data_IF_633483226305
#
_entry.id   IF_633483226305
#
_cell.length_a   1.000
_cell.length_b   1.000
_cell.length_c   1.000
_cell.angle_alpha   90.00
_cell.angle_beta   90.00
_cell.angle_gamma   90.00
#
_symmetry.space_group_name_H-M   'P 1'
#
loop_
_entity.id
_entity.type
_entity.pdbx_description
1 polymer ?
#
# COMPACT_ATOMS: atom_id res chain seq x y z
N UNK A 1 -27.71 9.05 6.29
CA UNK A 1 -27.08 8.72 5.12
C UNK A 1 -25.61 8.25 5.53
N UNK A 2 -25.14 8.73 6.67
CA UNK A 2 -23.80 8.46 7.88
C UNK A 2 -22.88 8.90 6.30
N UNK A 3 -22.49 9.78 5.39
CA UNK A 3 -21.49 10.38 5.12
C UNK A 3 -20.52 10.80 5.70
N UNK A 4 -18.99 10.03 6.28
CA UNK A 4 -17.92 11.01 6.57
C UNK A 4 -17.19 11.72 5.65
N UNK A 5 -17.08 11.52 4.23
CA UNK A 5 -16.07 12.10 3.51
C UNK A 5 -16.64 12.14 1.93
N UNK A 6 -16.00 13.38 1.57
CA UNK A 6 -16.12 13.43 -0.09
C UNK A 6 -15.27 12.40 -1.19
N UNK A 7 -15.23 12.57 -2.08
CA UNK A 7 -16.93 12.36 -2.33
C UNK A 7 -17.67 10.23 -2.31
N UNK A 8 -18.83 11.01 -2.07
CA UNK A 8 -19.43 9.65 -2.17
C UNK A 8 -20.60 9.56 -3.09
N UNK A 9 -20.93 8.48 -3.42
CA UNK A 9 -22.68 8.55 -3.99
C UNK A 9 -23.15 7.50 -3.80
N UNK A 10 -24.73 7.53 -3.36
CA UNK A 10 -25.39 6.71 -2.88
C UNK A 10 -26.34 6.29 -3.96
N UNK A 11 -26.06 4.87 -4.45
CA UNK A 11 -27.52 4.66 -5.26
C UNK A 11 -28.27 3.89 -4.47
N UNK A 12 -29.69 4.53 -4.85
CA UNK A 12 -31.32 3.78 -3.90
C UNK A 12 -31.92 3.28 -5.33
N UNK A 13 -32.64 2.21 -4.55
CA UNK A 13 -33.75 1.83 -5.66
C UNK A 13 -35.02 2.90 -5.24
N UNK A 14 -36.34 2.70 -6.05
CA UNK A 14 -37.65 3.31 -6.34
C UNK A 14 -37.86 3.51 -4.18
N UNK A 15 -37.65 2.92 -3.64
CA UNK A 15 -38.07 2.54 -2.10
C UNK A 15 -37.31 3.61 -1.32
N UNK A 16 -36.12 4.55 -2.18
CA UNK A 16 -35.01 5.05 -1.03
C UNK A 16 -33.77 4.16 -0.25
N UNK A 17 -34.19 2.83 -0.11
CA UNK A 17 -33.33 2.18 0.25
C UNK A 17 -31.65 2.45 -0.31
N UNK A 18 -30.68 2.42 0.32
CA UNK A 18 -29.54 2.12 -0.44
C UNK A 18 -29.30 0.75 -1.24
N UNK A 19 -29.00 0.55 -2.01
CA UNK A 19 -28.45 -0.54 -2.68
C UNK A 19 -26.84 -0.56 -2.97
N UNK A 20 -26.05 0.22 -3.11
CA UNK A 20 -24.59 0.39 -3.02
C UNK A 20 -24.80 2.04 -3.02
N UNK A 21 -22.72 1.60 -2.04
CA UNK A 21 -22.61 2.95 -1.87
C UNK A 21 -20.65 3.32 -2.51
N UNK A 22 -20.62 4.12 -3.42
CA UNK A 22 -19.41 4.50 -4.21
C UNK A 22 -18.50 5.38 -3.60
N UNK A 23 -17.38 4.96 -2.81
CA UNK A 23 -16.60 5.77 -2.13
C UNK A 23 -15.84 6.32 -3.00
N UNK A 24 -14.82 7.69 -2.95
CA UNK A 24 -13.78 7.86 -3.41
C UNK A 24 -13.85 8.49 -5.02
N UNK A 25 -13.14 9.42 -5.42
CA UNK A 25 -12.71 9.74 -6.91
C UNK A 25 -12.65 8.58 -7.67
N UNK A 26 -13.13 8.79 -8.96
CA UNK A 26 -12.35 7.84 -10.02
C UNK A 26 -12.48 8.40 -11.24
N UNK A 27 -11.76 8.05 -12.08
CA UNK A 27 -11.93 8.20 -13.53
C UNK A 27 -13.15 7.92 -14.20
N UNK A 28 -13.97 8.66 -15.32
CA UNK A 28 -15.26 8.44 -15.85
C UNK A 28 -15.36 6.57 -16.03
N UNK A 29 -14.28 6.19 -16.78
CA UNK A 29 -14.45 4.67 -17.36
C UNK A 29 -14.74 3.82 -15.64
N UNK A 30 -13.68 3.54 -14.81
CA UNK A 30 -13.80 3.05 -13.45
C UNK A 30 -14.74 3.70 -12.83
N UNK A 31 -15.58 4.74 -12.52
CA UNK A 31 -16.98 5.56 -12.10
C UNK A 31 -17.63 4.63 -12.67
N UNK A 32 -18.33 4.24 -14.31
CA UNK A 32 -18.92 3.63 -15.21
C UNK A 32 -18.92 2.08 -14.32
N UNK A 33 -18.34 1.11 -14.36
CA UNK A 33 -17.63 -0.05 -13.64
C UNK A 33 -18.56 0.14 -12.60
N UNK A 34 -18.32 0.81 -11.75
CA UNK A 34 -18.49 0.96 -10.52
C UNK A 34 -19.77 1.29 -10.12
N UNK A 35 -20.68 1.90 -11.00
CA UNK A 35 -22.56 2.36 -10.99
C UNK A 35 -22.76 0.64 -12.04
N UNK A 36 -22.19 0.45 -12.62
CA UNK A 36 -22.54 -1.38 -13.23
C UNK A 36 -22.69 -2.29 -12.21
N UNK A 37 -21.55 -1.93 -11.44
CA UNK A 37 -22.01 -2.87 -10.50
C UNK A 37 -22.84 -2.91 -9.17
N UNK A 38 -23.05 -1.76 -9.08
CA UNK A 38 -24.21 -1.30 -7.90
C UNK A 38 -25.60 -1.49 -8.96
N UNK A 39 -25.92 -1.14 -9.86
CA UNK A 39 -26.88 -1.86 -10.69
C UNK A 39 -27.39 -3.08 -10.53
N UNK A 40 -26.56 -4.12 -10.38
CA UNK A 40 -27.32 -5.60 -10.38
C UNK A 40 -27.48 -6.01 -9.02
N UNK A 41 -28.26 -6.92 -8.90
CA UNK A 41 -28.61 -7.87 -7.82
C UNK A 41 -27.57 -8.49 -7.41
N UNK A 42 -26.96 -9.36 -7.98
CA UNK A 42 -25.82 -10.05 -7.60
C UNK A 42 -24.78 -9.64 -7.53
N UNK A 43 -24.48 -8.32 -7.54
CA UNK A 43 -22.94 -7.90 -7.70
C UNK A 43 -23.12 -6.69 -6.73
N UNK A 44 -24.32 -5.70 -6.30
CA UNK A 44 -24.42 -4.84 -5.65
C UNK A 44 -24.19 -5.38 -4.23
N UNK A 45 -23.94 -3.93 -3.36
CA UNK A 45 -23.53 -4.61 -1.97
C UNK A 45 -24.84 -5.03 -1.13
N UNK A 46 -26.02 -4.35 -1.20
CA UNK A 46 -27.54 -4.99 -0.95
C UNK A 46 -27.59 -6.35 -1.00
N UNK A 47 -28.05 -6.41 -2.39
CA UNK A 47 -27.76 -8.04 -3.04
C UNK A 47 -26.33 -9.09 -2.65
N UNK A 48 -25.66 -8.63 -2.57
CA UNK A 48 -24.18 -9.46 -1.92
C UNK A 48 -24.17 -9.73 -0.65
N UNK A 49 -24.46 -8.56 0.27
CA UNK A 49 -24.87 -8.72 1.42
C UNK A 49 -25.92 -9.82 1.77
N UNK A 50 -27.12 -10.20 1.81
CA UNK A 50 -28.05 -10.86 1.58
C UNK A 50 -27.79 -12.36 1.09
N UNK A 51 -27.24 -12.42 0.59
CA UNK A 51 -26.37 -13.54 -0.38
C UNK A 51 -25.38 -14.07 0.93
N UNK A 52 -24.76 -13.41 1.21
CA UNK A 52 -23.82 -13.79 2.60
C UNK A 52 -24.34 -14.10 3.53
N UNK A 53 -25.28 -13.37 4.05
CA UNK A 53 -26.28 -13.71 5.31
C UNK A 53 -26.83 -14.61 4.95
N UNK A 54 -27.37 -15.52 4.31
CA UNK A 54 -28.21 -16.32 3.86
C UNK A 54 -27.56 -17.95 4.09
N UNK A 55 -26.37 -17.89 4.68
CA UNK A 55 -25.39 -19.20 5.13
C UNK A 55 -25.21 -20.41 4.11
N UNK A 56 -25.63 -19.92 2.99
CA UNK A 56 -25.25 -20.50 1.64
C UNK A 56 -24.57 -19.62 0.54
N UNK A 57 -23.67 -19.25 1.08
CA UNK A 57 -23.00 -18.65 0.24
C UNK A 57 -21.19 -19.43 -0.39
N UNK A 58 -21.09 -19.08 -1.74
CA UNK A 58 -19.84 -19.71 -2.50
C UNK A 58 -18.79 -18.89 -2.08
N UNK A 59 -17.64 -19.08 -2.23
CA UNK A 59 -16.23 -18.51 -2.41
C UNK A 59 -16.03 -17.33 -3.51
N UNK A 60 -17.22 -17.44 -4.84
CA UNK A 60 -17.19 -16.69 -5.40
C UNK A 60 -18.16 -15.17 -5.00
N UNK A 61 -19.45 -15.56 -4.15
CA UNK A 61 -20.15 -14.94 -3.48
C UNK A 61 -19.87 -14.18 -2.51
N UNK A 62 -18.90 -14.41 -1.89
CA UNK A 62 -17.69 -14.08 -1.10
C UNK A 62 -16.90 -13.02 -1.52
N UNK A 63 -16.83 -12.98 -2.90
CA UNK A 63 -15.64 -12.62 -3.42
C UNK A 63 -16.27 -11.69 -4.52
N UNK A 64 -17.33 -11.83 -4.52
CA UNK A 64 -18.39 -10.16 -5.08
C UNK A 64 -19.03 -9.60 -3.80
N UNK A 65 -19.11 -10.25 -2.81
CA UNK A 65 -19.40 -9.17 -1.56
C UNK A 65 -18.31 -8.50 -1.16
N UNK A 66 -17.14 -9.36 -1.01
CA UNK A 66 -15.58 -7.77 -0.78
C UNK A 66 -15.75 -7.57 -1.65
N UNK A 67 -15.52 -7.46 -3.22
CA UNK A 67 -15.48 -6.11 -4.17
C UNK A 67 -16.60 -5.13 -3.92
N UNK A 68 -18.03 -5.63 -3.93
CA UNK A 68 -18.79 -4.60 -3.23
C UNK A 68 -18.54 -3.60 -2.17
N UNK A 69 -18.01 -4.14 -1.20
CA UNK A 69 -17.26 -3.47 0.06
C UNK A 69 -16.06 -2.58 -0.16
N UNK A 70 -15.48 -3.45 -1.20
CA UNK A 70 -14.26 -2.32 -1.59
C UNK A 70 -14.73 -0.80 -2.57
N UNK A 71 -15.90 -0.98 -3.41
CA UNK A 71 -16.27 -0.08 -3.51
C UNK A 71 -16.94 0.53 -2.69
N UNK A 72 -17.92 0.44 -1.90
CA UNK A 72 -18.51 1.41 -0.84
C UNK A 72 -17.46 1.91 0.07
N UNK A 73 -15.83 1.51 0.42
CA UNK A 73 -15.55 2.07 1.24
C UNK A 73 -15.50 1.47 2.50
N UNK A 74 -16.00 -0.06 3.04
CA UNK A 74 -16.10 -0.55 4.01
C UNK A 74 -14.89 -1.19 4.42
N UNK A 75 -13.95 -0.56 4.58
CA UNK A 75 -12.89 -1.15 5.03
C UNK A 75 -12.77 -1.98 6.40
N UNK A 76 -13.30 -2.02 7.45
CA UNK A 76 -13.42 -3.08 8.52
C UNK A 76 -13.97 -4.38 7.76
N UNK A 77 -14.89 -4.16 7.60
CA UNK A 77 -15.53 -5.63 7.41
C UNK A 77 -15.15 -6.26 5.85
N UNK A 78 -14.62 -5.42 4.71
CA UNK A 78 -13.33 -5.91 3.98
C UNK A 78 -12.36 -6.01 4.54
N UNK A 79 -12.06 -6.24 5.24
CA UNK A 79 -10.56 -6.16 6.21
C UNK A 79 -10.69 -7.96 6.79
N UNK A 80 -11.91 -7.77 7.75
CA UNK A 80 -12.66 -9.15 7.97
C UNK A 80 -12.54 -10.25 7.20
N UNK A 81 -13.72 -10.18 6.52
CA UNK A 81 -14.44 -11.15 5.89
C UNK A 81 -12.97 -11.41 4.25
N UNK A 82 -12.29 -10.42 4.20
CA UNK A 82 -10.92 -10.67 3.44
C UNK A 82 -9.87 -11.60 3.69
N UNK A 83 -9.88 -11.84 4.95
CA UNK A 83 -9.15 -12.88 5.65
C UNK A 83 -9.69 -14.01 5.27
N UNK A 84 -11.22 -14.45 5.71
CA UNK A 84 -11.26 -15.74 5.38
C UNK A 84 -11.43 -15.96 4.06
N UNK A 85 -11.50 -15.22 2.95
CA UNK A 85 -11.48 -14.91 1.61
C UNK A 85 -10.22 -15.69 1.36
N UNK A 86 -9.21 -15.21 1.37
CA UNK A 86 -8.17 -15.54 0.96
C UNK A 86 -7.80 -16.66 1.48
N UNK A 87 -7.84 -16.91 3.12
CA UNK A 87 -7.57 -18.67 3.52
C UNK A 87 -8.52 -19.61 2.65
N UNK A 88 -9.54 -19.18 1.97
CA UNK A 88 -9.78 -20.48 0.79
C UNK A 88 -9.26 -20.35 -0.41
N UNK A 89 -7.93 -19.74 -0.47
CA UNK A 89 -7.46 -19.47 -1.59
C UNK A 89 -6.32 -20.78 -2.07
N UNK A 90 -6.20 -21.60 -2.57
CA UNK A 90 -5.32 -22.24 -3.29
C UNK A 90 -3.99 -21.35 -3.54
N UNK A 91 -2.27 -21.68 -3.06
CA UNK A 91 -1.26 -20.92 -3.32
C UNK A 91 -1.27 -20.38 -5.06
N UNK A 92 -2.01 -21.11 -6.42
CA UNK A 92 -1.87 -20.70 -7.58
C UNK A 92 -3.14 -19.79 -7.74
N UNK A 93 -3.54 -19.18 -6.75
CA UNK A 93 -4.91 -18.16 -6.92
C UNK A 93 -4.43 -17.00 -6.29
N UNK A 94 -3.48 -16.87 -5.41
CA UNK A 94 -2.71 -15.59 -4.59
C UNK A 94 -2.58 -14.72 -5.77
N UNK A 95 -1.56 -15.05 -6.72
CA UNK A 95 -1.08 -14.41 -7.97
C UNK A 95 -2.51 -14.24 -9.03
N UNK A 96 -3.57 -14.40 -9.10
CA UNK A 96 -4.74 -13.80 -9.97
C UNK A 96 -5.10 -12.23 -9.75
N UNK A 97 -4.74 -12.09 -10.85
CA UNK A 97 -5.08 -10.27 -11.25
C UNK A 97 -6.39 -10.11 -10.37
N UNK A 98 -7.50 -10.42 -10.23
CA UNK A 98 -8.85 -10.81 -9.46
C UNK A 98 -8.59 -10.56 -7.89
N UNK A 99 -7.67 -10.83 -7.40
CA UNK A 99 -7.13 -11.43 -6.15
C UNK A 99 -6.12 -10.06 -5.57
N UNK A 100 -5.63 -9.70 -6.52
CA UNK A 100 -5.08 -8.52 -6.22
C UNK A 100 -5.12 -7.21 -5.35
N UNK A 101 -6.31 -6.93 -5.34
CA UNK A 101 -7.55 -5.91 -4.69
C UNK A 101 -7.12 -6.51 -2.91
N UNK A 102 -6.85 -8.02 -2.90
CA UNK A 102 -7.26 -8.15 -1.28
C UNK A 102 -5.46 -8.14 -0.44
N UNK A 103 -4.65 -7.97 -1.48
CA UNK A 103 -2.88 -7.78 -1.10
C UNK A 103 -2.82 -6.47 0.35
N UNK A 104 -3.42 -5.64 0.04
CA UNK A 104 -3.81 -4.36 0.74
C UNK A 104 -4.11 -5.03 2.58
N UNK A 105 -5.26 -6.31 2.23
CA UNK A 105 -5.40 -6.95 3.26
C UNK A 105 -4.01 -7.42 4.21
N UNK A 106 -3.15 -7.86 3.47
CA UNK A 106 -1.95 -8.61 4.61
C UNK A 106 -0.65 -7.57 4.45
N UNK A 107 -0.93 -6.77 5.56
CA UNK A 107 -0.01 -5.62 6.13
C UNK A 107 1.07 -6.79 7.02
N UNK A 108 1.01 -7.92 7.12
CA UNK A 108 2.30 -8.17 7.75
C UNK A 108 2.99 -9.23 7.05
N UNK A 109 4.55 -8.66 7.38
CA UNK A 109 5.80 -9.49 6.30
C UNK A 109 5.85 -10.66 7.01
N UNK A 110 4.95 -11.21 8.39
CA UNK A 110 5.14 -12.47 8.58
C UNK A 110 3.75 -13.34 7.52
N UNK A 111 2.79 -13.21 7.28
CA UNK A 111 1.84 -13.36 7.08
C UNK A 111 2.47 -14.72 5.84
N UNK A 112 1.42 -15.89 5.69
CA UNK A 112 1.67 -16.44 4.55
C UNK A 112 1.35 -16.17 3.00
N UNK A 113 0.73 -15.13 2.93
CA UNK A 113 0.42 -14.51 1.91
C UNK A 113 1.98 -13.51 1.15
N UNK A 114 2.19 -12.77 1.70
CA UNK A 114 3.80 -12.17 1.85
C UNK A 114 4.47 -13.35 1.56
N UNK A 115 5.14 -14.67 2.05
CA UNK A 115 5.97 -14.91 2.01
C UNK A 115 5.81 -15.90 0.71
N UNK A 116 4.21 -16.20 0.35
CA UNK A 116 4.47 -16.54 -0.89
C UNK A 116 4.57 -16.12 -1.99
N UNK A 117 4.46 -14.48 -2.16
CA UNK A 117 4.17 -13.03 -2.88
C UNK A 117 5.84 -13.24 -3.23
N UNK A 118 6.95 -13.58 -1.97
CA UNK A 118 7.85 -13.37 -2.10
C UNK A 118 8.83 -14.03 -2.97
N UNK A 119 8.69 -15.24 -2.85
CA UNK A 119 9.02 -16.09 -3.04
C UNK A 119 8.79 -16.55 -4.49
N UNK A 120 7.45 -15.89 -5.08
CA UNK A 120 6.50 -16.28 -6.34
C UNK A 120 6.53 -14.64 -7.24
N UNK A 121 7.52 -13.79 -6.72
CA UNK A 121 7.22 -12.56 -7.40
C UNK A 121 7.22 -12.15 -8.56
N UNK A 122 7.81 -12.92 -9.21
CA UNK A 122 7.53 -12.98 -10.96
C UNK A 122 5.86 -13.56 -11.20
N UNK A 123 5.64 -14.55 -10.65
CA UNK A 123 4.03 -14.63 -11.04
C UNK A 123 2.92 -13.52 -10.84
N UNK A 124 3.44 -13.04 -9.60
CA UNK A 124 2.49 -11.44 -9.59
C UNK A 124 3.31 -10.62 -10.52
N UNK A 125 4.36 -10.28 -10.83
CA UNK A 125 4.59 -9.01 -11.60
C UNK A 125 3.97 -9.51 -12.84
N UNK A 126 3.95 -11.00 -13.67
CA UNK A 126 3.30 -11.19 -14.57
C UNK A 126 1.31 -10.77 -15.10
N UNK A 127 1.19 -10.82 -13.76
CA UNK A 127 -0.42 -10.50 -13.62
C UNK A 127 -0.97 -9.54 -13.16
N UNK A 128 -0.21 -8.63 -12.71
CA UNK A 128 -0.18 -6.88 -11.78
C UNK A 128 0.09 -6.04 -12.25
N UNK A 129 1.70 -7.00 -13.16
CA UNK A 129 2.91 -5.25 -13.17
C UNK A 129 3.93 -5.24 -12.45
N UNK A 130 5.00 -4.86 -12.76
CA UNK A 130 6.25 -5.09 -11.65
C UNK A 130 5.79 -3.31 -10.47
N UNK A 131 5.51 -2.26 -11.27
CA UNK A 131 5.39 -1.25 -10.31
C UNK A 131 4.05 -1.45 -9.66
N UNK A 132 2.91 -2.00 -9.75
CA UNK A 132 1.99 -2.24 -9.03
C UNK A 132 2.76 -3.55 -7.14
N UNK A 133 3.01 -4.61 -8.11
CA UNK A 133 4.10 -4.96 -7.19
C UNK A 133 4.99 -4.50 -6.26
N UNK A 134 5.82 -3.80 -6.81
CA UNK A 134 7.02 -3.45 -6.04
C UNK A 134 6.16 -2.01 -5.06
N UNK A 135 5.25 -1.28 -5.82
CA UNK A 135 4.51 -0.15 -4.77
C UNK A 135 4.28 -1.12 -3.60
N UNK A 136 3.58 -2.34 -3.74
CA UNK A 136 2.58 -3.09 -2.52
C UNK A 136 3.62 -3.43 -1.62
N UNK A 137 5.03 -4.07 -1.37
CA UNK A 137 6.32 -4.40 -0.89
C UNK A 137 6.89 -3.24 -0.38
N UNK A 138 6.68 -2.17 -1.06
CA UNK A 138 7.52 -0.54 -0.59
C UNK A 138 6.72 -0.32 0.71
N UNK A 139 5.07 -0.28 0.15
CA UNK A 139 4.56 0.05 1.65
C UNK A 139 4.57 -1.11 2.86
N UNK A 140 4.63 -2.21 2.88
CA UNK A 140 5.08 -2.88 3.86
C UNK A 140 6.57 -2.66 4.67
N UNK A 141 7.23 -1.59 4.11
CA UNK A 141 8.32 -1.43 4.66
C UNK A 141 8.43 -0.02 5.07
N UNK A 142 7.40 0.95 4.27
CA UNK A 142 7.43 2.07 4.91
C UNK A 142 7.18 2.61 5.89
N UNK A 143 6.15 2.31 6.96
CA UNK A 143 6.15 2.51 8.32
C UNK A 143 7.70 2.45 9.03
N UNK A 144 8.04 1.28 9.24
CA UNK A 144 9.42 1.00 9.74
C UNK A 144 10.54 1.80 9.55
N UNK A 145 11.10 1.85 7.99
CA UNK A 145 12.04 2.59 7.21
C UNK A 145 11.71 4.13 7.68
N UNK A 146 10.63 5.07 7.60
CA UNK A 146 9.94 5.94 8.09
C UNK A 146 10.55 6.18 9.65
N UNK A 147 10.16 5.55 10.34
CA UNK A 147 10.07 5.41 12.15
C UNK A 147 12.00 5.84 12.11
N UNK A 148 12.31 4.89 11.09
CA UNK A 148 14.25 4.80 11.59
C UNK A 148 14.80 6.11 11.27
N UNK A 149 13.85 6.82 10.16
CA UNK A 149 14.60 7.76 9.17
C UNK A 149 14.11 8.88 10.00
N UNK A 150 13.09 9.36 11.13
CA UNK A 150 12.79 10.43 11.20
C UNK A 150 13.04 10.82 12.75
N UNK A 151 12.84 9.26 13.69
CA UNK A 151 12.98 9.20 15.22
C UNK A 151 14.68 9.90 15.63
N UNK A 152 14.48 10.30 16.54
CA UNK A 152 15.55 10.70 17.59
C UNK A 152 16.21 9.31 18.31
N UNK A 153 15.84 8.54 17.85
CA UNK A 153 16.25 7.23 18.67
C UNK A 153 17.58 6.52 18.54
N UNK A 154 18.44 6.22 19.45
CA UNK A 154 19.35 5.38 19.22
C UNK A 154 19.88 4.71 18.16
N UNK A 155 20.65 4.80 17.30
CA UNK A 155 21.18 4.24 16.11
C UNK A 155 21.23 2.60 16.15
N UNK A 156 20.06 1.60 16.11
CA UNK A 156 20.61 0.17 16.23
C UNK A 156 20.99 -0.15 14.96
N UNK A 157 21.78 -0.37 14.65
CA UNK A 157 22.69 -1.58 13.58
C UNK A 157 22.17 -2.90 13.54
N UNK A 158 21.69 -3.39 14.30
CA UNK A 158 21.48 -4.87 14.16
C UNK A 158 19.85 -5.03 13.38
N UNK A 159 19.06 -4.20 14.04
CA UNK A 159 17.55 -3.86 13.31
C UNK A 159 17.91 -3.20 11.86
N UNK A 160 18.86 -2.13 11.81
CA UNK A 160 18.92 -1.83 10.30
C UNK A 160 19.57 -2.60 9.50
N UNK A 161 20.69 -3.63 9.62
CA UNK A 161 21.18 -4.70 8.71
C UNK A 161 19.86 -5.73 8.73
N UNK A 162 19.13 -5.89 9.28
CA UNK A 162 17.91 -7.13 9.41
C UNK A 162 17.33 -6.48 8.65
N UNK A 163 16.76 -5.31 8.87
CA UNK A 163 15.33 -4.27 7.78
C UNK A 163 15.86 -4.52 6.26
N UNK A 164 17.22 -4.17 5.91
CA UNK A 164 17.80 -4.16 4.89
C UNK A 164 17.79 -5.66 4.12
N UNK A 165 18.48 -6.61 5.26
CA UNK A 165 17.90 -7.80 4.61
C UNK A 165 16.40 -8.48 4.32
N UNK A 166 15.70 -8.20 4.68
CA UNK A 166 14.33 -8.11 4.45
C UNK A 166 14.00 -7.51 3.35
N UNK A 167 14.55 -6.13 3.12
CA UNK A 167 14.14 -5.62 1.44
C UNK A 167 14.22 -6.25 0.64
N UNK A 168 15.95 -6.77 0.56
CA UNK A 168 16.42 -7.32 0.03
C UNK A 168 16.00 -8.30 -0.31
N UNK A 169 15.84 -9.52 0.13
CA UNK A 169 14.66 -11.04 0.20
C UNK A 169 13.83 -10.23 -0.62
N UNK A 170 13.04 -9.55 -0.26
CA UNK A 170 11.54 -8.79 -0.60
C UNK A 170 11.77 -8.51 -2.63
N UNK A 171 12.83 -8.20 -3.42
CA UNK A 171 13.71 -8.26 -4.28
C UNK A 171 13.05 -6.69 -4.86
N UNK A 172 13.22 -5.64 -3.80
CA UNK A 172 13.05 -4.24 -3.72
C UNK A 172 14.32 -3.84 -4.67
N UNK A 173 14.21 -2.81 -5.42
CA UNK A 173 14.94 -1.92 -6.37
C UNK A 173 15.54 -1.02 -4.85
N UNK A 174 17.29 -0.79 -5.22
CA UNK A 174 17.79 0.13 -4.83
C UNK A 174 16.91 1.70 -4.93
N UNK A 175 16.57 1.54 -6.18
CA UNK A 175 16.25 2.81 -6.44
C UNK A 175 14.75 2.89 -6.11
N UNK A 176 13.76 2.17 -5.58
CA UNK A 176 12.40 2.43 -5.06
C UNK A 176 12.95 3.52 -3.87
N UNK A 177 11.38 4.23 -3.60
CA UNK A 177 11.51 5.41 -2.47
C UNK A 177 11.83 4.75 -1.27
N UNK A 178 11.25 3.24 -1.10
CA UNK A 178 11.42 3.35 0.89
C UNK A 178 12.93 2.48 0.71
N UNK A 179 13.75 2.13 -0.36
CA UNK A 179 15.31 1.97 0.06
C UNK A 179 15.72 3.16 0.12
N UNK A 180 15.72 4.32 -0.71
CA UNK A 180 16.01 5.03 -0.31
C UNK A 180 16.43 5.65 0.97
N UNK A 181 14.84 6.04 1.38
CA UNK A 181 14.81 6.50 2.45
C UNK A 181 15.16 5.90 3.62
N UNK A 182 15.14 4.19 3.17
CA UNK A 182 16.26 3.75 4.38
C UNK A 182 17.55 3.66 4.34
N UNK A 183 18.12 4.03 3.45
CA UNK A 183 19.68 4.56 3.16
C UNK A 183 19.91 6.04 3.76
N UNK A 184 19.45 6.64 3.84
CA UNK A 184 19.24 8.19 4.51
C UNK A 184 19.15 8.07 5.77
N UNK A 185 17.65 7.49 6.17
CA UNK A 185 17.99 7.03 7.73
C UNK A 185 19.11 6.38 8.31
N UNK A 186 19.91 5.19 7.74
CA UNK A 186 21.34 4.76 7.75
C UNK A 186 22.38 5.69 7.76
N UNK A 187 22.53 6.09 6.94
CA UNK A 187 23.67 7.77 7.48
C UNK A 187 23.65 8.19 8.25
N UNK A 188 22.40 8.88 8.77
CA UNK A 188 22.14 9.90 9.43
C UNK A 188 21.96 9.26 10.73
N UNK A 189 21.96 7.78 11.29
CA UNK A 189 21.99 7.10 12.41
C UNK A 189 23.60 6.57 12.69
N UNK A 190 24.61 6.38 11.58
CA UNK A 190 26.13 6.70 11.45
C UNK A 190 26.14 7.77 11.68
N UNK A 191 25.90 9.02 11.88
CA UNK A 191 26.37 10.63 12.03
C UNK A 191 27.08 10.86 10.99
N UNK A 192 26.91 10.14 9.62
CA UNK A 192 27.63 10.58 8.45
C UNK A 192 26.79 11.12 7.36
N UNK A 193 26.67 12.73 8.04
CA UNK A 193 26.28 13.89 7.08
C UNK A 193 26.38 14.00 5.75
N UNK A 194 27.87 14.22 5.83
CA UNK A 194 28.15 14.65 4.54
C UNK A 194 28.03 13.37 3.69
N UNK A 195 28.07 12.20 3.94
CA UNK A 195 27.65 10.95 2.82
C UNK A 195 26.53 10.87 2.54
N UNK A 196 25.39 11.32 3.98
CA UNK A 196 23.65 11.24 3.87
C UNK A 196 23.53 12.09 2.37
N UNK A 197 24.18 13.82 2.36
CA UNK A 197 23.80 14.94 1.48
C UNK A 197 24.31 14.06 -0.03
N UNK A 198 25.43 13.29 -0.33
CA UNK A 198 25.84 13.00 -1.26
C UNK A 198 24.67 12.11 -1.53
N UNK A 199 24.35 11.35 -1.14
CA UNK A 199 24.00 9.90 -1.23
C UNK A 199 22.16 10.70 -1.41
N UNK A 200 21.51 11.60 -0.90
CA UNK A 200 20.39 12.45 -1.66
C UNK A 200 20.22 13.40 -3.04
N UNK A 201 21.44 14.19 -3.24
CA UNK A 201 22.01 14.35 -4.21
C UNK A 201 21.97 13.22 -5.63
N UNK A 202 22.73 12.26 -5.31
CA UNK A 202 22.71 11.13 -6.34
C UNK A 202 21.63 9.99 -6.78
N UNK A 203 20.19 10.43 -5.46
CA UNK A 203 19.07 10.00 -5.84
C UNK A 203 17.84 11.22 -6.12
N UNK A 204 18.12 12.68 -6.08
CA UNK A 204 17.42 13.59 -6.40
C UNK A 204 15.91 13.16 -7.20
N UNK A 205 16.62 13.21 -8.50
CA UNK A 205 15.28 12.62 -9.69
C UNK A 205 14.58 11.39 -9.08
N UNK A 206 14.54 10.59 -8.32
CA UNK A 206 13.51 9.61 -7.33
C UNK A 206 12.78 10.51 -6.73
N UNK A 207 13.12 11.27 -5.91
CA UNK A 207 12.21 12.03 -4.83
C UNK A 207 11.68 13.13 -5.25
N UNK A 208 12.04 14.10 -6.48
CA UNK A 208 11.81 14.89 -7.59
C UNK A 208 9.98 14.57 -8.36
N UNK A 209 10.20 13.00 -8.20
CA UNK A 209 9.05 12.19 -9.07
C UNK A 209 7.52 12.31 -8.12
N UNK A 210 8.46 11.86 -6.59
CA UNK A 210 7.28 11.43 -5.78
C UNK A 210 7.39 12.03 -4.76
N UNK A 211 7.90 12.84 -4.44
CA UNK A 211 7.74 13.73 -2.91
C UNK A 211 7.80 14.73 -3.24
N UNK A 212 8.24 15.30 -4.23
CA UNK A 212 8.45 17.30 -4.32
C UNK A 212 9.75 17.49 -3.50
N UNK A 213 9.24 18.81 -3.23
CA UNK A 213 10.76 19.62 -2.00
C UNK A 213 10.42 18.63 -0.92
N UNK A 214 10.35 17.81 -0.58
CA UNK A 214 9.33 17.45 0.76
C UNK A 214 11.47 16.48 1.20
N UNK A 215 12.14 16.28 0.74
CA UNK A 215 13.44 15.50 1.05
C UNK A 215 14.40 17.05 1.17
N UNK A 216 14.15 17.82 0.08
CA UNK A 216 15.21 19.07 0.38
C UNK A 216 14.58 19.59 1.92
N UNK A 217 13.81 19.80 2.73
CA UNK A 217 13.49 20.35 3.41
C UNK A 217 13.88 19.33 4.77
N UNK A 218 13.34 18.12 4.44
CA UNK A 218 14.08 16.98 5.94
C UNK A 218 15.45 17.14 5.59
N UNK A 219 16.14 17.60 4.50
CA UNK A 219 17.81 17.50 4.47
C UNK A 219 17.86 18.62 5.35
N UNK A 220 17.17 20.00 5.07
CA UNK A 220 17.61 21.40 6.15
C UNK A 220 17.55 21.28 7.48
N UNK A 221 16.76 20.24 8.10
CA UNK A 221 16.45 20.85 9.38
C UNK A 221 17.80 19.49 9.92
N UNK A 222 18.86 19.12 9.20
CA UNK A 222 20.17 18.35 9.75
C UNK A 222 21.48 19.56 9.14
N UNK A 223 21.20 20.73 8.64
CA UNK A 223 21.63 21.69 8.57
C UNK A 223 22.22 21.95 9.21
N UNK A 224 22.11 22.24 10.70
CA UNK A 224 22.35 23.39 11.95
C UNK A 224 23.60 22.31 12.48
N UNK A 225 23.69 20.60 12.19
CA UNK A 225 24.56 19.70 12.87
C UNK A 225 25.66 19.50 11.59
N UNK A 226 25.58 20.16 10.57
CA UNK A 226 27.11 20.31 9.89
C UNK A 226 28.11 21.09 10.38
N UNK A 227 29.41 20.77 10.02
CA UNK A 227 30.42 21.80 10.08
C UNK A 227 30.97 22.52 9.59
N UNK A 228 31.11 23.94 9.38
CA UNK A 228 31.81 24.45 9.08
C UNK A 228 32.14 24.81 6.90
N UNK A 229 32.98 23.68 6.57
CA UNK A 229 33.44 23.64 4.99
C UNK A 229 31.66 22.73 4.80
N UNK A 230 30.86 21.83 5.71
CA UNK A 230 29.77 20.93 5.22
C UNK A 230 28.98 21.87 4.58
N UNK A 231 28.47 23.32 5.45
CA UNK A 231 27.51 24.20 4.75
C UNK A 231 27.98 24.73 3.79
N UNK A 232 29.21 25.14 3.35
CA UNK A 232 29.51 25.35 2.74
C UNK A 232 29.20 24.59 0.90
N UNK A 233 29.42 23.34 0.90
CA UNK A 233 28.72 22.64 -0.54
C UNK A 233 27.57 22.48 -0.24
N UNK A 234 26.83 22.80 0.36
CA UNK A 234 25.36 22.96 0.32
C UNK A 234 24.65 24.15 -0.28
N UNK A 235 25.14 25.56 -0.20
CA UNK A 235 24.43 26.54 -0.89
C UNK A 235 24.80 26.37 -2.18
#
# INVERSE_FOLDING_TARGET
YNVHSYAHYLILNYKGEIIQRISGGSKLPEFKDKVRIALSPKTSLKGTREKYESDKYSKKDLYNYLYALNVAGEDSLFQKLGKEYMAMLSDKEYSEKKNWIFARIHRDRKSLYYKYLVSHKDLFVKENGEKAVDNYLSSLFSSEVLSLATEDTDYDAARMDKLEQEMKEAGLPDTCLVSIVYGIGKLRGQKKYHEMLKYIEKNERYFAQQLGVRPLIEASFYFPQLKGSEKTELL
#
